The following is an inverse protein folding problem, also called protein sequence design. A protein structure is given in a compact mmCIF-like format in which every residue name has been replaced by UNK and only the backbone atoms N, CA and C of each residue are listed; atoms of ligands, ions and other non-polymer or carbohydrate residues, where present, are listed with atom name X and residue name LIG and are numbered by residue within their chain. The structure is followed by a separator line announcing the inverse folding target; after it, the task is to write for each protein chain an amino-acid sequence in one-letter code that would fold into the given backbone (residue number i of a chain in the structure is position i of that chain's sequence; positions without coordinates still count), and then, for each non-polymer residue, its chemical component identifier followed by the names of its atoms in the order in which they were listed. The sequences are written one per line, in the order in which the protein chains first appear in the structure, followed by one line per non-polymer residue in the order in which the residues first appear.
data_IF_549977346437
#
_entry.id   IF_549977346437
#
_cell.length_a   1.000
_cell.length_b   1.000
_cell.length_c   1.000
_cell.angle_alpha   90.00
_cell.angle_beta   90.00
_cell.angle_gamma   90.00
#
_symmetry.space_group_name_H-M   'P 1'
#
loop_
_entity.id
_entity.type
_entity.pdbx_description
1 polymer ?
#
# COMPACT_ATOMS: atom_id res chain seq x y z
N UNK A 1 -30.47 9.71 23.10
CA UNK A 1 -29.89 10.51 21.88
C UNK A 1 -28.91 9.11 20.90
N UNK A 2 -28.11 8.70 21.86
CA UNK A 2 -26.65 7.81 21.44
C UNK A 2 -27.87 6.71 20.41
N UNK A 3 -28.83 5.79 20.42
CA UNK A 3 -29.01 4.86 19.91
C UNK A 3 -29.48 5.46 18.50
N UNK A 4 -29.80 6.50 18.15
CA UNK A 4 -30.89 6.66 17.10
C UNK A 4 -29.16 7.31 16.05
N UNK A 5 -28.43 7.50 16.55
CA UNK A 5 -26.87 8.00 15.64
C UNK A 5 -26.30 6.53 15.22
N UNK A 6 -26.28 5.37 16.37
CA UNK A 6 -26.19 4.48 16.07
C UNK A 6 -26.61 3.71 14.96
N UNK A 7 -27.63 3.26 14.82
CA UNK A 7 -28.53 3.15 13.77
C UNK A 7 -28.80 4.05 12.06
N UNK A 8 -28.08 5.08 12.85
CA UNK A 8 -27.96 5.97 11.11
C UNK A 8 -26.43 5.39 10.95
N UNK A 9 -25.48 5.57 11.83
CA UNK A 9 -24.35 5.35 10.73
C UNK A 9 -24.23 3.73 10.88
N UNK A 10 -24.75 2.79 11.05
CA UNK A 10 -25.12 1.30 10.75
C UNK A 10 -25.50 1.39 9.68
N UNK A 11 -26.91 1.98 9.29
CA UNK A 11 -27.32 2.58 7.99
C UNK A 11 -26.59 2.67 7.01
N UNK A 12 -25.56 4.15 7.32
CA UNK A 12 -24.99 4.78 6.29
C UNK A 12 -23.84 3.84 5.92
N UNK A 13 -23.35 2.57 6.14
CA UNK A 13 -22.36 1.77 6.22
C UNK A 13 -22.87 0.29 5.54
N UNK A 14 -24.15 0.34 5.85
CA UNK A 14 -24.74 -0.94 4.89
C UNK A 14 -25.01 -0.70 3.72
N UNK A 15 -25.52 0.60 3.52
CA UNK A 15 -25.98 1.67 2.15
C UNK A 15 -24.87 2.04 1.44
N UNK A 16 -23.44 1.95 1.96
CA UNK A 16 -22.00 2.45 1.10
C UNK A 16 -21.45 1.60 0.01
N UNK A 17 -21.40 1.84 -0.93
CA UNK A 17 -20.86 1.15 -1.87
C UNK A 17 -18.91 0.83 -2.02
N UNK A 18 -18.78 1.57 -1.02
CA UNK A 18 -17.17 1.78 -1.14
C UNK A 18 -17.26 2.02 1.11
N UNK A 19 -15.71 1.47 1.28
CA UNK A 19 -15.22 1.82 2.38
C UNK A 19 -15.49 3.34 2.58
N UNK A 20 -15.53 3.47 3.63
CA UNK A 20 -16.05 5.05 4.72
C UNK A 20 -14.99 5.96 5.49
N UNK A 21 -14.25 6.77 5.64
CA UNK A 21 -13.56 7.49 6.42
C UNK A 21 -14.25 8.30 7.22
N UNK A 22 -13.70 8.49 8.20
CA UNK A 22 -14.49 8.92 9.68
C UNK A 22 -15.02 10.06 9.19
N UNK A 23 -14.45 11.48 8.18
CA UNK A 23 -14.84 12.35 7.74
C UNK A 23 -16.04 12.44 6.62
N UNK A 24 -16.24 11.49 6.52
CA UNK A 24 -17.58 11.23 5.38
C UNK A 24 -18.49 10.74 6.33
N UNK A 25 -18.74 9.74 7.36
CA UNK A 25 -19.54 9.65 8.10
C UNK A 25 -19.53 10.85 8.91
N UNK A 26 -18.97 11.30 9.88
CA UNK A 26 -19.33 12.74 10.49
C UNK A 26 -20.00 13.84 9.71
N UNK A 27 -19.72 13.57 8.49
CA UNK A 27 -20.53 14.49 7.78
C UNK A 27 -22.18 14.31 7.31
N UNK A 28 -22.06 13.29 7.72
CA UNK A 28 -23.70 12.87 7.38
C UNK A 28 -24.82 12.04 8.56
N UNK A 29 -24.24 12.76 9.88
CA UNK A 29 -24.63 12.58 11.25
C UNK A 29 -24.66 14.01 11.70
N UNK A 30 -25.27 14.36 12.91
CA UNK A 30 -25.69 15.47 13.92
C UNK A 30 -24.59 16.24 14.47
N UNK A 31 -23.99 17.20 14.39
CA UNK A 31 -23.00 17.97 15.37
C UNK A 31 -22.96 17.31 16.91
N UNK A 32 -21.78 17.06 17.15
CA UNK A 32 -21.28 16.82 18.43
C UNK A 32 -21.53 15.12 19.04
N UNK A 33 -21.73 14.31 18.27
CA UNK A 33 -22.06 12.51 18.41
C UNK A 33 -20.97 12.46 18.10
N UNK A 34 -20.11 11.67 18.99
CA UNK A 34 -18.75 10.85 18.99
C UNK A 34 -18.53 9.71 18.04
N UNK A 35 -18.29 9.67 16.46
CA UNK A 35 -19.03 8.75 15.57
C UNK A 35 -17.79 7.44 15.41
N UNK A 36 -16.19 7.93 16.56
CA UNK A 36 -15.50 7.01 16.79
C UNK A 36 -15.98 6.00 17.53
N UNK A 37 -16.29 6.17 18.77
CA UNK A 37 -16.87 5.59 19.90
C UNK A 37 -18.30 4.82 19.29
N UNK A 38 -18.98 5.38 18.54
CA UNK A 38 -20.05 4.52 18.02
C UNK A 38 -20.01 3.45 17.15
N UNK A 39 -18.71 3.47 16.58
CA UNK A 39 -17.99 2.70 15.10
C UNK A 39 -17.53 1.80 16.05
N UNK A 40 -16.40 1.69 17.22
CA UNK A 40 -16.10 0.93 17.99
C UNK A 40 -17.38 -0.01 18.98
N UNK A 41 -17.83 0.57 19.02
CA UNK A 41 -19.28 -0.01 19.89
C UNK A 41 -20.08 -0.70 18.71
N UNK A 42 -20.43 -0.23 17.80
CA UNK A 42 -21.11 -1.19 16.54
C UNK A 42 -19.89 -2.50 15.80
N UNK A 43 -18.79 -2.09 16.05
CA UNK A 43 -18.09 -3.52 15.68
C UNK A 43 -18.02 -4.25 17.02
N UNK A 44 -17.94 -4.18 17.78
CA UNK A 44 -18.41 -4.80 19.27
C UNK A 44 -19.31 -5.83 18.99
N UNK A 45 -20.37 -5.06 18.39
CA UNK A 45 -22.10 -5.60 18.53
C UNK A 45 -21.91 -6.30 17.28
N UNK A 46 -21.18 -6.57 16.26
CA UNK A 46 -21.24 -7.10 14.90
C UNK A 46 -19.72 -8.49 15.19
N UNK A 47 -19.48 -8.77 15.84
CA UNK A 47 -17.92 -8.97 16.29
C UNK A 47 -18.52 -10.67 16.14
N UNK A 48 -19.38 -11.01 16.57
CA UNK A 48 -19.70 -12.76 16.37
C UNK A 48 -21.16 -12.80 15.63
N UNK A 49 -21.06 -11.83 15.17
CA UNK A 49 -21.96 -12.03 14.00
C UNK A 49 -21.68 -12.50 12.41
N UNK A 50 -22.50 -12.93 11.26
CA UNK A 50 -21.92 -13.28 10.30
C UNK A 50 -21.51 -12.39 9.21
N UNK A 51 -21.99 -11.06 9.63
CA UNK A 51 -21.23 -10.01 8.99
C UNK A 51 -20.65 -8.96 10.32
N UNK A 52 -19.21 -8.64 9.94
CA UNK A 52 -18.70 -7.79 10.69
C UNK A 52 -18.34 -6.42 10.32
N UNK A 53 -18.39 -5.73 11.04
CA UNK A 53 -17.66 -4.26 11.11
C UNK A 53 -16.42 -4.30 10.95
N UNK A 54 -15.23 -3.91 10.06
CA UNK A 54 -13.77 -3.43 10.12
C UNK A 54 -13.97 -2.38 9.78
N UNK A 55 -12.53 -2.14 9.87
CA UNK A 55 -11.66 -1.10 9.59
C UNK A 55 -10.19 -1.26 9.11
N UNK A 56 -10.48 -0.76 7.85
CA UNK A 56 -9.25 -1.12 6.98
C UNK A 56 -8.86 0.32 6.20
N UNK A 57 -7.06 0.25 6.20
CA UNK A 57 -6.68 1.59 6.00
C UNK A 57 -7.25 3.23 6.07
N UNK A 58 -7.74 3.06 7.23
CA UNK A 58 -8.25 3.98 8.28
C UNK A 58 -9.89 4.31 7.62
N UNK A 59 -10.62 3.47 6.71
CA UNK A 59 -11.72 3.34 6.25
C UNK A 59 -12.76 2.25 6.83
N UNK A 60 -13.99 2.36 7.11
CA UNK A 60 -14.82 1.59 7.87
C UNK A 60 -15.91 0.71 7.12
N UNK A 61 -15.94 -0.32 6.59
CA UNK A 61 -16.99 -1.24 5.81
C UNK A 61 -17.53 -2.40 6.89
N UNK A 62 -18.72 -3.07 6.24
CA UNK A 62 -19.11 -4.45 6.50
C UNK A 62 -18.51 -5.01 5.72
N UNK A 63 -18.02 -6.20 5.99
CA UNK A 63 -17.74 -7.27 5.61
C UNK A 63 -18.70 -9.11 6.44
N UNK A 64 -18.39 -9.82 5.24
CA UNK A 64 -19.17 -11.04 5.67
C UNK A 64 -17.93 -11.88 6.70
N UNK A 65 -18.12 -12.20 7.86
CA UNK A 65 -17.56 -13.16 8.71
C UNK A 65 -16.77 -14.37 8.34
N UNK A 66 -15.20 -14.39 8.58
CA UNK A 66 -14.14 -14.71 7.58
C UNK A 66 -14.25 -16.52 7.60
N UNK A 67 -15.13 -17.01 8.22
CA UNK A 67 -14.99 -17.96 8.84
C UNK A 67 -16.54 -18.89 7.81
N UNK A 68 -16.94 -17.80 7.10
CA UNK A 68 -18.57 -18.50 6.46
C UNK A 68 -17.75 -17.93 5.10
N UNK A 69 -16.73 -17.57 5.10
CA UNK A 69 -16.32 -17.39 3.56
C UNK A 69 -15.78 -18.38 2.54
N UNK A 70 -15.59 -20.01 2.85
CA UNK A 70 -15.63 -21.00 2.15
C UNK A 70 -17.33 -21.69 1.66
N UNK A 71 -18.15 -21.16 2.71
CA UNK A 71 -19.30 -21.33 2.22
C UNK A 71 -20.40 -20.83 0.97
N UNK A 72 -19.55 -19.26 1.40
CA UNK A 72 -20.00 -18.34 0.26
C UNK A 72 -19.63 -18.44 -0.68
N UNK A 73 -18.62 -18.75 -1.52
CA UNK A 73 -18.00 -19.28 -2.32
C UNK A 73 -19.16 -19.27 -3.47
N UNK A 74 -20.14 -18.80 -3.95
CA UNK A 74 -20.71 -19.04 -5.25
C UNK A 74 -19.36 -19.00 -6.45
N UNK A 75 -19.79 -19.71 -7.47
CA UNK A 75 -19.07 -19.27 -9.06
C UNK A 75 -19.15 -18.18 -9.02
N UNK A 76 -18.67 -17.12 -8.70
CA UNK A 76 -18.12 -15.99 -9.01
C UNK A 76 -17.44 -15.95 -10.31
N UNK A 77 -18.40 -15.15 -11.54
CA UNK A 77 -17.54 -15.58 -12.84
C UNK A 77 -16.23 -14.11 -12.77
N UNK A 78 -15.38 -14.49 -12.63
CA UNK A 78 -14.26 -13.53 -12.24
C UNK A 78 -14.09 -13.26 -13.29
N UNK A 79 -14.26 -11.97 -13.71
CA UNK A 79 -14.28 -11.29 -15.03
C UNK A 79 -13.03 -10.99 -15.42
N UNK A 80 -12.05 -12.14 -16.00
CA UNK A 80 -10.57 -11.51 -15.88
C UNK A 80 -9.82 -12.05 -14.78
N UNK A 81 -9.18 -13.20 -14.55
CA UNK A 81 -8.03 -13.06 -13.37
C UNK A 81 -6.41 -12.24 -14.30
N UNK A 82 -6.21 -11.78 -13.07
CA UNK A 82 -4.97 -10.61 -13.72
C UNK A 82 -4.04 -12.11 -14.10
N UNK A 83 -3.32 -11.41 -15.50
CA UNK A 83 -2.08 -12.64 -16.15
C UNK A 83 -0.91 -12.50 -14.92
N UNK A 84 -0.11 -13.54 -15.13
CA UNK A 84 0.86 -13.48 -14.18
C UNK A 84 1.80 -12.65 -14.10
N UNK A 85 2.00 -12.64 -15.50
CA UNK A 85 3.25 -11.09 -15.35
C UNK A 85 2.33 -9.80 -14.75
N UNK A 86 0.93 -9.38 -14.84
CA UNK A 86 0.48 -8.23 -13.85
C UNK A 86 0.12 -8.60 -12.36
N UNK A 87 0.52 -10.09 -12.15
CA UNK A 87 0.66 -9.95 -10.44
C UNK A 87 1.89 -10.24 -9.89
N UNK A 88 2.60 -10.58 -10.41
CA UNK A 88 4.30 -10.57 -10.23
C UNK A 88 4.87 -8.98 -10.08
N UNK A 89 3.68 -7.95 -11.19
CA UNK A 89 4.44 -6.76 -11.33
C UNK A 89 3.69 -6.68 -9.71
N UNK A 90 2.74 -6.21 -9.67
CA UNK A 90 1.77 -5.67 -8.72
C UNK A 90 2.65 -6.48 -7.38
N UNK A 91 3.23 -7.77 -7.46
CA UNK A 91 3.88 -7.92 -5.83
C UNK A 91 5.12 -7.09 -5.86
N UNK A 92 6.03 -7.14 -6.80
CA UNK A 92 7.10 -6.11 -6.87
C UNK A 92 6.82 -4.76 -6.36
N UNK A 93 6.03 -4.18 -7.08
CA UNK A 93 5.05 -2.97 -6.30
C UNK A 93 4.48 -2.89 -4.61
N UNK A 94 3.73 -3.86 -4.46
CA UNK A 94 3.74 -3.62 -3.34
C UNK A 94 5.03 -3.70 -1.90
N UNK A 95 5.54 -4.80 -2.10
CA UNK A 95 7.03 -5.25 -1.51
C UNK A 95 8.00 -4.23 -1.33
N UNK A 96 8.51 -3.51 -3.08
CA UNK A 96 9.33 -2.57 -2.96
C UNK A 96 8.99 -1.05 -3.48
N UNK A 97 7.52 -0.97 -3.00
CA UNK A 97 7.68 0.64 -3.48
C UNK A 97 8.19 1.60 -2.36
N UNK A 98 8.68 2.42 -2.58
CA UNK A 98 8.58 3.29 -3.88
C UNK A 98 9.16 2.84 -5.16
N UNK A 99 8.61 2.22 -6.16
CA UNK A 99 9.56 1.56 -7.21
C UNK A 99 9.47 2.38 -8.87
N UNK A 100 10.21 2.54 -9.51
CA UNK A 100 10.65 2.53 -10.77
C UNK A 100 10.12 1.66 -11.78
N UNK A 101 9.55 1.92 -13.15
CA UNK A 101 9.40 0.86 -14.30
C UNK A 101 10.76 -0.40 -14.40
N UNK A 102 12.11 0.64 -14.91
CA UNK A 102 13.36 -0.18 -14.57
C UNK A 102 13.51 -1.23 -13.45
N UNK A 103 13.41 -0.68 -12.42
CA UNK A 103 13.81 -1.34 -10.85
C UNK A 103 12.75 -2.40 -11.06
N UNK A 104 11.51 -1.92 -11.26
CA UNK A 104 10.73 -3.51 -11.68
C UNK A 104 11.21 -4.77 -12.75
N UNK A 105 11.52 -3.87 -13.55
CA UNK A 105 12.08 -5.20 -15.03
C UNK A 105 13.44 -5.34 -14.32
N UNK A 106 14.52 -5.12 -13.79
CA UNK A 106 15.51 -5.87 -13.07
C UNK A 106 14.92 -6.70 -12.08
N UNK A 107 14.28 -6.32 -11.40
CA UNK A 107 13.72 -7.31 -10.54
C UNK A 107 12.96 -8.76 -10.79
N UNK A 108 12.23 -8.19 -11.97
CA UNK A 108 11.67 -9.47 -12.82
C UNK A 108 12.99 -10.07 -13.74
N UNK A 109 13.64 -9.77 -13.56
CA UNK A 109 14.82 -9.64 -15.46
C UNK A 109 14.23 -10.44 -16.20
N UNK A 110 13.09 -9.47 -16.61
CA UNK A 110 12.30 -9.20 -17.93
C UNK A 110 11.39 -7.62 -17.91
N UNK A 111 11.55 -7.39 -19.31
CA UNK A 111 10.95 -6.34 -19.83
C UNK A 111 9.43 -6.80 -19.62
N UNK A 112 8.53 -6.06 -19.16
CA UNK A 112 6.77 -5.52 -19.14
C UNK A 112 5.90 -4.82 -20.58
N UNK A 113 4.96 -5.18 -20.24
CA UNK A 113 4.28 -4.38 -21.54
C UNK A 113 4.04 -3.30 -20.73
N UNK A 114 3.48 -2.21 -20.96
CA UNK A 114 2.86 -0.73 -20.67
C UNK A 114 1.19 -1.26 -20.29
N UNK A 115 0.99 -1.55 -21.60
CA UNK A 115 -0.29 -2.51 -20.56
C UNK A 115 -0.79 -3.07 -19.31
N UNK A 116 0.77 -3.45 -18.96
CA UNK A 116 0.37 -4.35 -17.59
C UNK A 116 0.30 -3.56 -16.41
N UNK A 117 0.77 -2.24 -16.66
CA UNK A 117 0.72 -1.03 -15.43
C UNK A 117 -0.87 0.01 -15.41
N UNK A 118 -1.13 -0.07 -17.18
CA UNK A 118 -2.72 0.58 -17.30
C UNK A 118 -3.60 -0.73 -16.65
N UNK A 119 -3.37 -1.60 -16.85
CA UNK A 119 -4.24 -2.63 -16.13
C UNK A 119 -4.36 -2.43 -14.41
N UNK A 120 -3.70 -2.43 -14.00
CA UNK A 120 -3.58 -2.25 -12.53
C UNK A 120 -3.75 -0.70 -12.05
N UNK A 121 -3.68 0.06 -12.97
CA UNK A 121 -4.28 1.48 -13.05
C UNK A 121 -5.51 1.54 -13.06
N UNK A 122 -6.12 1.18 -13.98
CA UNK A 122 -8.15 0.75 -14.42
C UNK A 122 -8.73 -0.25 -12.94
N UNK A 123 -7.99 -1.08 -12.59
CA UNK A 123 -7.94 -1.40 -10.95
C UNK A 123 -8.24 -0.25 -9.93
N UNK A 124 -7.17 0.55 -10.25
CA UNK A 124 -7.02 1.34 -9.12
C UNK A 124 -6.15 0.96 -7.96
N UNK A 125 -5.29 -0.12 -8.09
CA UNK A 125 -4.70 -0.65 -7.22
C UNK A 125 -2.96 -0.49 -7.29
N UNK A 126 -2.41 0.12 -8.13
CA UNK A 126 -1.13 0.85 -8.05
C UNK A 126 -1.57 2.49 -8.58
N UNK A 127 -0.89 3.72 -8.03
CA UNK A 127 -0.91 4.80 -8.55
C UNK A 127 0.63 5.54 -8.73
N UNK A 128 0.91 6.57 -9.60
CA UNK A 128 1.82 7.31 -9.27
C UNK A 128 2.18 7.80 -8.00
N UNK A 129 3.68 8.15 -7.93
CA UNK A 129 3.77 8.48 -7.09
C UNK A 129 5.49 9.64 -7.10
N UNK A 130 4.93 10.50 -7.34
CA UNK A 130 6.08 11.63 -8.33
C UNK A 130 7.53 10.81 -8.82
N UNK A 131 8.48 11.86 -8.94
CA UNK A 131 9.60 11.20 -10.07
C UNK A 131 10.63 11.35 -9.02
N UNK A 132 11.66 10.06 -9.36
CA UNK A 132 12.94 9.56 -8.45
C UNK A 132 13.94 10.86 -9.12
N UNK A 133 14.48 11.67 -8.24
CA UNK A 133 15.89 12.49 -8.35
C UNK A 133 16.99 11.92 -8.83
N UNK A 134 16.69 11.48 -10.08
CA UNK A 134 17.92 10.67 -10.63
C UNK A 134 17.75 11.44 -12.33
N UNK A 135 19.06 11.35 -13.21
CA UNK A 135 18.77 11.70 -14.91
C UNK A 135 18.04 10.50 -14.81
N UNK A 136 16.68 11.16 -16.09
CA UNK A 136 16.00 11.30 -16.73
C UNK A 136 14.68 10.92 -15.65
N UNK A 137 14.42 11.50 -14.44
CA UNK A 137 13.70 11.75 -13.68
C UNK A 137 12.56 10.42 -13.49
N UNK A 138 12.23 9.26 -14.06
CA UNK A 138 11.30 8.55 -13.82
C UNK A 138 10.34 8.43 -13.03
N UNK A 139 8.94 7.77 -13.50
CA UNK A 139 7.99 8.00 -12.54
C UNK A 139 8.21 6.55 -11.53
N UNK A 140 7.69 7.09 -10.15
CA UNK A 140 7.82 6.52 -9.19
C UNK A 140 6.13 5.54 -8.98
N UNK A 141 5.90 4.40 -9.14
CA UNK A 141 4.43 3.65 -8.26
C UNK A 141 4.52 3.20 -7.08
N UNK A 142 3.51 3.70 -6.38
CA UNK A 142 3.33 3.13 -4.78
C UNK A 142 1.45 2.43 -5.18
N UNK A 143 1.75 1.62 -4.44
CA UNK A 143 -0.12 0.67 -4.04
C UNK A 143 -0.88 1.88 -3.70
N UNK A 144 -2.30 1.71 -3.57
CA UNK A 144 -3.47 2.77 -2.99
C UNK A 144 -4.23 1.83 -2.05
N UNK A 145 -5.02 2.81 -1.46
CA UNK A 145 -5.85 2.17 -0.11
C UNK A 145 -6.83 0.85 -0.60
N UNK A 146 -6.98 1.19 -2.30
CA UNK A 146 -7.92 -0.12 -2.91
C UNK A 146 -7.00 -1.48 -3.16
N UNK A 147 -6.07 -1.48 -2.98
CA UNK A 147 -4.88 -2.42 -2.69
C UNK A 147 -5.31 -2.83 -1.36
N UNK A 148 -4.96 -1.97 -0.56
CA UNK A 148 -5.20 -2.67 0.88
C UNK A 148 -6.44 -3.25 1.27
N UNK A 149 -7.68 -2.44 0.96
CA UNK A 149 -8.75 -3.36 0.93
C UNK A 149 -9.48 -4.58 -0.06
N UNK A 150 -8.61 -4.63 -0.81
CA UNK A 150 -8.94 -6.10 -1.91
C UNK A 150 -8.08 -6.94 -1.14
N UNK A 151 -7.24 -6.83 -0.54
CA UNK A 151 -6.31 -7.55 0.50
C UNK A 151 -6.34 -7.60 1.83
N UNK A 152 -7.35 -7.20 2.30
CA UNK A 152 -7.94 -7.09 3.27
C UNK A 152 -6.75 -6.44 4.97
N UNK A 153 -5.85 -6.08 4.26
CA UNK A 153 -4.77 -5.54 4.72
C UNK A 153 -4.86 -4.09 5.28
N UNK A 154 -4.46 -3.65 6.58
CA UNK A 154 -4.35 -2.45 7.20
C UNK A 154 -3.34 -1.12 6.47
N UNK A 155 -2.03 -2.09 6.62
CA UNK A 155 -0.97 -1.48 5.90
C UNK A 155 -0.10 -2.40 5.27
N UNK A 156 0.99 -2.09 4.85
CA UNK A 156 1.89 -2.81 3.86
C UNK A 156 2.61 -3.51 4.71
N UNK A 157 2.96 -3.35 5.92
CA UNK A 157 3.56 -4.09 7.02
C UNK A 157 2.58 -5.60 7.41
N UNK A 158 1.59 -5.60 6.96
CA UNK A 158 0.59 -6.69 7.17
C UNK A 158 0.40 -7.92 6.11
N UNK A 159 2.02 -7.38 5.08
CA UNK A 159 2.26 -8.30 4.06
C UNK A 159 2.96 -9.60 4.89
N UNK A 160 2.70 -10.61 4.49
CA UNK A 160 4.00 -11.82 4.94
C UNK A 160 4.80 -11.32 4.30
N UNK A 161 5.98 -11.39 5.58
CA UNK A 161 7.36 -11.73 5.78
C UNK A 161 8.15 -13.22 4.81
N UNK A 162 9.43 -13.00 4.52
CA UNK A 162 9.40 -14.18 3.55
C UNK A 162 9.60 -15.26 4.58
N UNK A 163 9.94 -15.30 5.73
CA UNK A 163 10.16 -16.15 7.11
C UNK A 163 8.88 -16.79 7.01
N UNK A 164 7.54 -16.05 7.16
CA UNK A 164 5.85 -16.53 7.15
C UNK A 164 5.99 -17.12 5.93
N UNK A 165 6.43 -16.71 4.78
CA UNK A 165 5.82 -17.37 3.29
C UNK A 165 6.55 -18.75 3.16
N UNK A 166 8.13 -18.81 3.70
CA UNK A 166 8.44 -20.21 3.85
C UNK A 166 8.02 -21.33 5.14
N UNK A 167 7.66 -20.43 6.09
CA UNK A 167 6.68 -20.89 7.03
C UNK A 167 5.58 -21.81 6.51
N UNK A 168 4.62 -21.56 6.04
CA UNK A 168 3.50 -21.45 5.32
C UNK A 168 3.96 -22.52 3.94
N UNK A 169 4.64 -23.27 3.57
CA UNK A 169 5.03 -23.61 2.54
C UNK A 169 4.87 -23.23 1.14
N UNK A 170 4.91 -21.84 1.29
CA UNK A 170 4.50 -21.08 -0.17
C UNK A 170 5.88 -20.72 -0.92
N UNK A 171 6.81 -20.73 -0.47
CA UNK A 171 8.42 -20.50 -0.99
C UNK A 171 9.39 -21.87 -0.68
N UNK A 172 10.00 -21.84 -1.37
CA UNK A 172 11.38 -22.72 -1.52
C UNK A 172 12.46 -21.76 -0.53
N UNK A 173 13.00 -22.84 0.38
CA UNK A 173 13.84 -22.34 0.86
C UNK A 173 15.36 -22.17 0.54
N UNK A 174 15.15 -22.19 -0.77
CA UNK A 174 16.28 -21.42 -1.83
C UNK A 174 16.49 -20.02 -2.25
N UNK A 175 15.15 -19.61 -2.40
CA UNK A 175 15.02 -18.23 -2.27
C UNK A 175 15.58 -17.27 -1.41
N UNK A 176 16.22 -16.31 -2.14
CA UNK A 176 17.07 -15.28 -1.37
C UNK A 176 16.13 -14.39 -0.86
N UNK A 177 15.60 -14.24 0.89
CA UNK A 177 14.96 -13.42 1.63
C UNK A 177 15.01 -12.17 1.47
N UNK A 178 16.47 -11.87 0.72
CA UNK A 178 16.76 -9.72 0.27
C UNK A 178 15.93 -9.67 -1.09
N UNK A 179 15.47 -10.59 -1.48
CA UNK A 179 13.88 -10.25 -2.26
C UNK A 179 12.60 -9.73 -1.91
N UNK A 180 12.40 -10.06 -0.41
CA UNK A 180 11.39 -9.63 0.00
C UNK A 180 11.66 -8.18 0.97
N UNK A 181 12.28 -7.07 0.38
CA UNK A 181 12.35 -6.05 1.36
C UNK A 181 12.84 -4.85 1.24
N UNK A 182 12.76 -3.85 1.55
CA UNK A 182 12.98 -2.44 1.11
C UNK A 182 14.80 -1.99 0.71
N UNK A 183 15.59 -3.12 1.73
CA UNK A 183 16.86 -2.97 1.96
C UNK A 183 17.47 -2.52 0.71
N UNK A 184 17.51 -3.53 -0.08
CA UNK A 184 18.19 -3.22 -1.38
C UNK A 184 18.65 -2.39 -2.37
N UNK A 185 17.09 -1.24 -2.00
CA UNK A 185 17.35 -0.35 -2.65
C UNK A 185 17.57 1.10 -1.43
N UNK A 186 17.52 0.92 -0.59
CA UNK A 186 17.47 2.00 0.61
C UNK A 186 18.82 1.70 0.67
N UNK A 187 19.96 0.74 1.04
CA UNK A 187 21.56 0.58 0.88
C UNK A 187 22.38 0.90 0.07
N UNK A 188 21.88 1.03 -1.41
CA UNK A 188 22.44 1.56 -2.47
C UNK A 188 22.36 3.57 -2.15
N UNK A 189 21.83 3.97 -1.29
CA UNK A 189 21.77 5.26 -1.02
C UNK A 189 22.49 6.04 0.07
N UNK A 190 23.53 4.78 0.83
CA UNK A 190 24.36 4.74 2.11
C UNK A 190 25.38 4.38 1.75
N UNK A 191 25.96 3.61 0.48
CA UNK A 191 27.22 3.50 0.09
C UNK A 191 27.75 4.23 -1.30
N UNK A 192 27.32 5.61 -1.44
CA UNK A 192 28.35 6.25 -2.19
C UNK A 192 29.11 7.64 -0.86
N UNK A 193 30.64 7.07 -0.92
CA UNK A 193 31.00 7.76 -0.08
C UNK A 193 30.81 9.47 -0.38
N UNK A 194 29.95 9.96 0.39
CA UNK A 194 30.21 11.99 0.16
C UNK A 194 31.53 11.91 0.60
N UNK A 195 32.72 12.17 0.02
CA UNK A 195 33.81 12.58 -0.16
C UNK A 195 32.90 14.40 -0.05
N UNK A 196 32.93 15.55 0.98
CA UNK A 196 32.58 16.36 1.10
C UNK A 196 33.71 17.19 -0.44
N UNK A 197 32.76 17.50 -1.28
CA UNK A 197 33.06 17.90 -2.26
C UNK A 197 33.24 19.63 -2.16
N UNK A 198 32.67 20.26 -0.98
CA UNK A 198 32.90 21.55 -0.32
C UNK A 198 33.81 21.86 0.42
N UNK A 199 34.84 20.64 1.09
CA UNK A 199 35.73 20.88 1.90
C UNK A 199 37.17 21.74 1.61
N UNK A 200 37.25 21.73 0.55
CA UNK A 200 37.99 22.74 -0.02
C UNK A 200 37.81 23.68 -0.76
N UNK A 201 36.78 24.46 -0.95
CA UNK A 201 36.50 25.65 -0.93
C UNK A 201 37.25 26.75 -0.15
N UNK A 202 37.27 26.42 0.83
CA UNK A 202 37.98 27.79 1.57
C UNK A 202 39.24 27.99 1.75
N UNK A 203 39.92 26.65 1.18
CA UNK A 203 41.80 27.03 0.10
C UNK A 203 41.53 27.39 -0.71
N UNK A 204 40.69 27.16 -1.85
CA UNK A 204 41.07 28.37 -3.11
C UNK A 204 40.41 29.52 -3.33
N UNK A 205 39.58 29.97 -1.94
CA UNK A 205 39.37 31.30 -2.10
C UNK A 205 40.90 32.56 -1.34
N UNK A 206 41.13 31.30 -0.81
CA UNK A 206 42.61 31.94 -0.09
C UNK A 206 43.61 32.23 -1.17
N UNK A 207 44.00 31.22 -2.03
CA UNK A 207 44.86 31.22 -3.00
C UNK A 207 44.43 31.96 -4.52
N UNK A 208 43.45 32.75 -4.60
CA UNK A 208 42.87 33.85 -5.34
C UNK A 208 42.96 35.17 -4.49
N UNK A 209 43.17 35.45 -3.53
CA UNK A 209 43.27 36.56 -2.16
C UNK A 209 44.21 37.10 -2.18
N UNK A 210 45.51 35.94 -2.52
CA UNK A 210 46.95 36.75 -2.13
C UNK A 210 47.91 37.43 -3.56
N UNK A 211 47.09 37.49 -4.72
CA UNK A 211 47.91 37.78 -5.68
C UNK A 211 48.50 39.21 -5.99
N UNK A 212 47.43 40.01 -5.43
CA UNK A 212 47.77 41.07 -4.98
C UNK A 212 48.51 41.93 -4.15
N UNK A 213 49.87 41.98 -3.96
CA UNK A 213 50.93 42.47 -3.57
C UNK A 213 52.01 43.29 -4.59
#
# INVERSE_FOLDING_TARGET
MKKKDKNLIEAILFAASEPLDIATIKSKIKTGSDALKILYELQKDYSERGVNLVQLANKWSFRTAEDLSSKLKKEIVIQKKLSKAAIETLAIIAYHQPVTRSEIEEIRGVSFSTGTLEILFELAWVKPNGRKDIPGKPLLYVTTDKFLNHFNINSLNDLPNADELLAAGLIDSRVDSSIFGTSKFVDAEKSENREDIYSNIDDMISDTLNEDK
#
